data_IF_978904581473
#
_entry.id   IF_978904581473
#
_cell.length_a   1.000
_cell.length_b   1.000
_cell.length_c   1.000
_cell.angle_alpha   90.00
_cell.angle_beta   90.00
_cell.angle_gamma   90.00
#
_symmetry.space_group_name_H-M   'P 1'
#
loop_
_entity.id
_entity.type
_entity.pdbx_description
1 polymer ?
#
# COMPACT_ATOMS: atom_id res chain seq x y z
N UNK A 1 6.46 -21.25 49.88
CA UNK A 1 5.52 -21.42 49.25
C UNK A 1 5.14 -20.06 48.33
N UNK A 2 6.26 -19.26 47.91
CA UNK A 2 5.96 -17.75 47.62
C UNK A 2 6.31 -17.48 46.05
N UNK A 3 6.71 -18.81 45.56
CA UNK A 3 7.46 -19.23 43.67
C UNK A 3 6.01 -19.51 42.96
N UNK A 4 5.20 -19.35 43.42
CA UNK A 4 3.98 -19.91 42.35
C UNK A 4 3.13 -18.79 42.01
N UNK A 5 2.98 -18.03 43.09
CA UNK A 5 1.70 -16.81 42.81
C UNK A 5 2.04 -15.64 42.02
N UNK A 6 3.31 -15.54 41.85
CA UNK A 6 3.84 -14.14 41.17
C UNK A 6 4.24 -14.71 40.06
N UNK A 7 4.45 -16.27 39.46
CA UNK A 7 4.87 -16.28 38.30
C UNK A 7 3.27 -16.85 37.48
N UNK A 8 2.18 -16.98 38.62
CA UNK A 8 1.31 -17.10 38.02
C UNK A 8 0.01 -15.48 37.68
N UNK A 9 0.35 -14.71 38.60
CA UNK A 9 -0.41 -13.81 38.24
C UNK A 9 0.56 -13.11 37.10
N UNK A 10 1.63 -12.82 36.83
CA UNK A 10 2.55 -12.77 35.88
C UNK A 10 2.18 -13.24 34.72
N UNK A 11 1.86 -14.45 34.18
CA UNK A 11 1.67 -15.30 33.29
C UNK A 11 0.28 -14.84 32.57
N UNK A 12 -0.97 -14.24 33.78
CA UNK A 12 -2.30 -14.31 33.65
C UNK A 12 -2.27 -12.84 32.77
N UNK A 13 -1.34 -11.75 33.31
CA UNK A 13 -1.27 -10.17 32.74
C UNK A 13 -0.88 -10.37 31.72
N UNK A 14 0.51 -11.30 31.56
CA UNK A 14 1.09 -11.25 30.25
C UNK A 14 -0.13 -11.98 28.92
N UNK A 15 -0.68 -13.01 29.23
CA UNK A 15 -1.31 -13.77 28.16
C UNK A 15 -2.76 -12.55 28.19
N UNK A 16 -3.68 -11.61 28.81
CA UNK A 16 -4.25 -10.57 28.76
C UNK A 16 -3.46 -9.74 28.08
N UNK A 17 -2.57 -8.99 28.26
CA UNK A 17 -1.95 -8.20 26.87
C UNK A 17 -2.26 -8.32 25.70
N UNK A 18 -1.64 -9.57 25.27
CA UNK A 18 -1.56 -10.28 23.98
C UNK A 18 -2.74 -10.18 23.75
N UNK A 19 -3.61 -10.91 24.12
CA UNK A 19 -5.70 -10.61 23.88
C UNK A 19 -5.72 -9.53 23.51
N UNK A 20 -5.24 -8.53 24.59
CA UNK A 20 -5.79 -7.09 23.99
C UNK A 20 -5.33 -6.49 23.29
N UNK A 21 -4.10 -6.49 22.66
CA UNK A 21 -3.10 -6.11 21.63
C UNK A 21 -4.00 -7.17 20.68
N UNK A 22 -3.91 -8.25 20.13
CA UNK A 22 -4.80 -8.93 19.18
C UNK A 22 -6.29 -7.82 18.75
N UNK A 23 -7.01 -8.05 20.02
CA UNK A 23 -8.82 -7.47 19.30
C UNK A 23 -8.38 -6.13 19.01
N UNK A 24 -7.39 -5.19 19.71
CA UNK A 24 -7.26 -4.12 18.80
C UNK A 24 -6.65 -4.20 17.53
N UNK A 25 -5.68 -5.14 17.02
CA UNK A 25 -5.97 -5.48 15.84
C UNK A 25 -7.22 -5.86 14.96
N UNK A 26 -7.88 -6.80 15.47
CA UNK A 26 -9.12 -6.96 14.97
C UNK A 26 -9.80 -5.60 14.64
N UNK A 27 -10.07 -4.56 15.62
CA UNK A 27 -11.00 -3.67 15.31
C UNK A 27 -10.17 -2.66 14.65
N UNK A 28 -8.96 -2.38 14.49
CA UNK A 28 -8.08 -1.58 13.65
C UNK A 28 -8.53 -1.73 12.19
N UNK A 29 -8.34 -3.32 11.60
CA UNK A 29 -8.43 -3.50 10.84
C UNK A 29 -9.77 -3.64 10.20
N UNK A 30 -11.04 -3.96 10.73
CA UNK A 30 -12.21 -4.44 10.40
C UNK A 30 -12.19 -5.92 10.11
N UNK A 31 -12.84 -6.95 10.97
CA UNK A 31 -13.29 -7.88 10.64
C UNK A 31 -15.16 -8.25 10.39
N UNK A 32 -15.54 -9.14 10.57
CA UNK A 32 -16.76 -9.43 10.44
C UNK A 32 -17.81 -9.93 11.57
N UNK A 33 -16.95 -9.92 12.59
CA UNK A 33 -17.18 -9.89 14.09
C UNK A 33 -16.89 -8.52 14.43
N UNK A 34 -15.69 -7.74 14.03
CA UNK A 34 -15.41 -6.05 15.16
C UNK A 34 -15.36 -5.47 13.39
N UNK A 35 -16.56 -4.33 13.98
CA UNK A 35 -16.31 -3.00 13.13
C UNK A 35 -15.54 -2.03 13.34
N UNK A 36 -14.58 -1.48 12.58
CA UNK A 36 -13.44 -0.93 12.49
C UNK A 36 -14.06 0.77 14.05
N UNK A 37 -12.84 0.41 15.13
CA UNK A 37 -13.03 1.16 15.74
C UNK A 37 -11.62 2.07 16.32
N UNK A 38 -11.01 3.01 15.51
CA UNK A 38 -10.08 3.49 15.57
C UNK A 38 -9.14 4.12 17.07
N UNK A 39 -10.85 4.49 17.51
CA UNK A 39 -10.40 5.05 18.64
C UNK A 39 -9.71 4.91 19.96
N UNK A 40 -10.71 3.18 20.15
CA UNK A 40 -10.41 2.10 20.78
C UNK A 40 -8.83 1.48 20.73
N UNK A 41 -8.61 0.75 19.21
CA UNK A 41 -7.84 0.27 19.11
C UNK A 41 -6.16 1.09 19.55
N UNK A 42 -6.71 2.35 19.10
CA UNK A 42 -5.25 3.67 19.54
C UNK A 42 -4.84 3.53 20.74
N UNK A 43 -6.34 3.52 21.62
CA UNK A 43 -5.88 3.42 23.26
C UNK A 43 -5.29 2.41 23.76
N UNK A 44 -5.61 0.73 23.19
CA UNK A 44 -5.06 -0.18 23.81
C UNK A 44 -3.52 -0.36 23.57
N UNK A 45 -3.40 0.57 21.87
CA UNK A 45 -1.84 0.21 21.23
C UNK A 45 -1.19 1.32 22.58
N UNK A 46 -1.54 2.51 22.65
CA UNK A 46 -1.16 2.88 23.66
C UNK A 46 -0.88 2.72 24.95
N UNK A 47 -1.91 2.02 25.47
CA UNK A 47 -1.28 1.01 27.15
C UNK A 47 -0.04 0.12 26.54
N UNK A 48 -0.47 -0.55 25.80
CA UNK A 48 0.30 -1.85 25.45
C UNK A 48 1.80 -1.34 25.10
N UNK A 49 2.11 -0.08 24.39
CA UNK A 49 3.41 0.39 24.12
C UNK A 49 3.98 1.08 25.26
N UNK A 50 3.38 1.42 26.18
CA UNK A 50 3.51 2.12 27.78
C UNK A 50 4.30 1.01 28.59
N UNK A 51 3.70 -0.14 28.92
CA UNK A 51 2.71 -0.94 30.07
C UNK A 51 3.61 -2.76 29.35
N UNK A 52 3.63 -2.69 28.48
CA UNK A 52 4.00 -4.25 28.49
C UNK A 52 5.42 -4.49 28.60
N UNK A 53 5.94 -5.78 29.34
CA UNK A 53 7.19 -5.89 29.37
C UNK A 53 7.78 -6.70 27.97
N UNK A 54 6.92 -7.24 27.31
CA UNK A 54 7.92 -7.94 26.04
C UNK A 54 8.30 -6.64 24.86
N UNK A 55 9.32 -6.19 24.29
CA UNK A 55 9.53 -5.39 23.11
C UNK A 55 9.63 -5.55 22.21
N UNK A 56 8.90 -7.10 21.84
CA UNK A 56 8.40 -6.75 21.03
C UNK A 56 6.87 -6.69 20.25
N UNK A 57 6.48 -7.20 21.21
CA UNK A 57 4.68 -6.61 21.26
C UNK A 57 4.50 -5.14 21.44
N UNK A 58 5.49 -4.22 22.12
CA UNK A 58 5.77 -2.78 22.24
C UNK A 58 6.06 -2.29 20.53
N UNK A 59 6.47 -3.25 19.96
CA UNK A 59 7.30 -2.22 18.25
C UNK A 59 6.18 -2.88 17.78
N UNK A 60 5.35 -3.71 18.15
CA UNK A 60 4.29 -3.56 17.10
C UNK A 60 3.12 -3.20 17.47
N UNK A 61 2.85 -2.70 18.63
CA UNK A 61 1.98 -1.81 18.86
C UNK A 61 2.34 -0.09 18.40
N UNK A 62 3.66 0.38 18.27
CA UNK A 62 4.08 1.99 18.17
C UNK A 62 3.95 1.44 16.58
N UNK A 63 4.17 0.32 15.74
CA UNK A 63 4.04 0.59 14.60
C UNK A 63 2.42 0.75 14.23
N UNK A 64 1.74 0.13 14.82
CA UNK A 64 -0.10 0.43 14.75
C UNK A 64 -0.13 1.80 15.00
N UNK A 65 0.22 2.63 16.08
CA UNK A 65 -0.24 3.85 16.57
C UNK A 65 0.65 4.58 15.12
N UNK A 66 1.49 4.65 14.63
CA UNK A 66 1.91 4.64 13.72
C UNK A 66 1.37 4.84 12.55
N UNK A 67 0.70 3.29 12.35
CA UNK A 67 -0.05 3.77 11.41
C UNK A 67 -1.74 4.36 11.08
N UNK A 68 -2.10 4.58 12.51
CA UNK A 68 -3.29 5.57 12.67
C UNK A 68 -2.99 6.52 12.36
N UNK A 69 -1.49 7.15 13.05
CA UNK A 69 -1.47 8.64 12.74
C UNK A 69 -1.22 8.63 10.89
N UNK A 70 -0.30 7.91 10.36
CA UNK A 70 -0.12 7.83 8.96
C UNK A 70 -1.35 8.34 8.16
N UNK A 71 -2.34 7.74 8.47
CA UNK A 71 -3.79 7.35 7.43
C UNK A 71 -4.44 8.32 8.46
N UNK A 72 -4.63 8.82 9.26
CA UNK A 72 -5.29 9.86 10.33
C UNK A 72 -6.67 9.28 10.67
N UNK A 73 -6.26 7.59 10.92
CA UNK A 73 -7.75 6.59 11.28
C UNK A 73 -8.33 7.49 12.26
N UNK A 74 -9.70 7.52 12.32
CA UNK A 74 -10.37 8.29 13.38
C UNK A 74 -9.83 9.70 14.50
N UNK A 75 -9.13 10.37 13.42
CA UNK A 75 -8.45 11.96 13.78
C UNK A 75 -9.09 13.20 12.34
N UNK A 76 -9.23 13.91 12.80
CA UNK A 76 -9.72 15.33 11.94
C UNK A 76 -8.89 15.05 10.61
N UNK A 77 -7.15 15.46 10.84
CA UNK A 77 -6.02 14.90 10.02
C UNK A 77 -5.06 14.28 10.12
N UNK A 78 -4.08 13.21 9.13
CA UNK A 78 -3.28 12.65 9.44
C UNK A 78 -2.19 13.26 10.39
N UNK A 79 -1.79 12.69 11.68
CA UNK A 79 -0.34 13.10 11.93
C UNK A 79 0.80 12.68 11.15
N UNK A 80 1.39 13.13 10.54
CA UNK A 80 2.79 12.27 9.80
C UNK A 80 4.10 12.91 10.57
N UNK A 81 3.72 13.97 11.51
CA UNK A 81 5.06 13.99 12.57
C UNK A 81 5.29 13.30 13.33
N UNK A 82 4.45 12.49 13.78
CA UNK A 82 4.16 11.74 14.95
C UNK A 82 4.42 9.83 14.27
N UNK A 83 3.01 10.06 12.74
CA UNK A 83 3.99 8.48 12.27
C UNK A 83 5.64 7.88 12.01
N UNK A 84 6.23 9.53 11.59
CA UNK A 84 7.29 9.61 11.42
C UNK A 84 7.97 9.09 12.45
N UNK A 85 8.20 9.81 13.59
CA UNK A 85 8.97 9.67 14.71
C UNK A 85 8.85 7.91 15.31
N UNK A 86 7.45 7.73 15.43
CA UNK A 86 6.97 6.43 15.70
C UNK A 86 7.55 5.29 15.04
N UNK A 87 7.67 4.94 13.49
CA UNK A 87 8.74 4.42 12.87
C UNK A 87 9.78 4.39 12.87
N UNK A 88 10.62 5.49 12.91
CA UNK A 88 11.83 6.10 13.36
C UNK A 88 12.32 5.18 14.32
N UNK A 89 11.64 5.21 15.31
CA UNK A 89 11.68 4.47 16.71
C UNK A 89 11.52 3.55 16.73
N UNK A 90 10.78 2.17 15.93
CA UNK A 90 10.75 0.74 15.63
C UNK A 90 11.72 0.56 15.14
N UNK A 91 11.92 0.96 13.91
CA UNK A 91 12.97 0.59 13.21
C UNK A 91 14.60 1.04 14.12
N UNK A 92 14.73 2.06 14.77
CA UNK A 92 15.91 2.15 16.16
C UNK A 92 15.88 0.61 17.00
N UNK A 93 14.63 0.88 17.30
CA UNK A 93 15.03 -0.03 18.81
C UNK A 93 15.41 -1.24 18.04
N UNK A 94 14.87 -1.91 17.01
CA UNK A 94 14.59 -3.12 16.34
C UNK A 94 14.45 -4.27 17.24
N UNK A 95 13.58 -4.29 17.77
CA UNK A 95 12.72 -5.13 18.94
C UNK A 95 12.19 -6.36 18.02
N UNK A 96 11.46 -6.07 17.18
CA UNK A 96 10.41 -7.05 16.51
C UNK A 96 10.96 -6.59 14.70
N UNK A 97 11.48 -7.89 13.87
CA UNK A 97 11.99 -7.53 12.85
C UNK A 97 10.60 -7.46 11.75
N UNK A 98 9.24 -8.12 11.93
CA UNK A 98 8.33 -7.37 11.21
C UNK A 98 7.85 -6.32 11.11
N UNK A 99 7.53 -5.66 12.36
CA UNK A 99 7.21 -4.45 12.85
C UNK A 99 8.28 -3.38 12.05
N UNK A 100 9.69 -4.07 12.35
CA UNK A 100 11.15 -3.16 11.09
C UNK A 100 10.87 -3.06 9.87
N UNK A 101 10.99 -4.01 9.44
CA UNK A 101 10.28 -4.33 7.64
C UNK A 101 9.51 -3.32 7.43
N UNK A 102 7.96 -3.42 8.26
CA UNK A 102 7.08 -2.57 7.89
C UNK A 102 7.32 -0.87 8.08
N UNK A 103 8.06 -1.00 9.38
CA UNK A 103 8.20 0.45 9.53
C UNK A 103 9.24 1.06 8.21
N UNK A 104 10.22 0.34 7.91
CA UNK A 104 10.81 0.74 6.59
C UNK A 104 10.59 1.04 5.46
N UNK A 105 9.23 0.34 5.31
CA UNK A 105 7.96 0.59 4.04
C UNK A 105 7.60 1.94 3.89
N UNK A 106 7.11 2.40 5.38
CA UNK A 106 6.49 3.35 5.68
C UNK A 106 7.43 4.51 5.59
N UNK A 107 8.49 4.39 6.12
CA UNK A 107 9.29 5.65 6.16
C UNK A 107 10.24 6.49 5.00
N UNK A 108 9.93 5.16 4.31
CA UNK A 108 10.68 5.02 2.91
C UNK A 108 9.81 5.37 2.11
N UNK A 109 8.28 5.76 2.69
CA UNK A 109 7.57 6.62 1.93
C UNK A 109 7.39 7.54 2.19
N UNK A 110 7.06 8.00 3.59
CA UNK A 110 7.21 9.27 3.97
C UNK A 110 8.56 10.36 3.29
N UNK A 111 9.43 10.03 3.31
CA UNK A 111 11.03 10.49 2.84
C UNK A 111 10.53 10.71 1.26
N UNK A 112 10.23 10.22 0.72
CA UNK A 112 10.09 10.26 -1.02
C UNK A 112 9.01 11.38 -0.61
N UNK A 113 7.98 10.92 -0.17
CA UNK A 113 6.89 12.00 -0.20
C UNK A 113 6.83 13.25 0.48
N UNK A 114 7.90 13.41 1.25
CA UNK A 114 7.89 14.60 2.00
C UNK A 114 6.92 14.41 3.65
N UNK A 115 6.44 13.24 3.90
CA UNK A 115 5.09 13.36 4.48
C UNK A 115 5.68 13.46 6.11
N UNK A 116 5.46 14.50 6.60
CA UNK A 116 6.35 14.64 8.51
C UNK A 116 7.47 15.64 8.57
N UNK A 117 7.33 16.13 7.04
CA UNK A 117 9.17 16.82 7.12
C UNK A 117 8.81 17.95 5.81
N UNK A 118 9.63 18.31 6.21
CA UNK A 118 9.90 20.11 5.58
C UNK A 118 9.78 20.02 3.84
N UNK A 119 10.90 19.04 3.30
CA UNK A 119 10.87 18.58 2.32
C UNK A 119 11.19 16.98 1.86
N UNK A 120 10.87 16.40 0.53
CA UNK A 120 11.13 14.85 0.09
C UNK A 120 12.64 14.79 0.87
N UNK A 121 13.30 13.75 0.97
CA UNK A 121 14.70 12.88 1.35
C UNK A 121 14.50 11.81 0.57
N UNK A 122 15.10 12.04 -0.77
CA UNK A 122 15.28 10.58 -1.62
C UNK A 122 16.09 9.77 -1.39
N UNK A 123 17.08 10.50 -0.77
CA UNK A 123 18.49 9.35 -0.11
C UNK A 123 17.93 8.66 0.96
N UNK A 124 17.33 9.20 2.34
CA UNK A 124 16.45 8.58 2.91
C UNK A 124 15.62 7.34 2.71
N UNK A 125 14.83 7.70 1.78
CA UNK A 125 13.68 6.83 1.24
C UNK A 125 14.15 5.72 0.37
N UNK A 126 15.25 5.66 -0.62
CA UNK A 126 15.70 4.98 -1.42
C UNK A 126 16.70 3.88 -0.01
N UNK A 127 17.39 4.41 1.02
CA UNK A 127 17.83 3.29 1.92
C UNK A 127 17.23 2.84 2.75
N UNK A 128 15.48 3.21 2.64
CA UNK A 128 14.78 2.20 4.00
C UNK A 128 14.00 0.94 2.92
N UNK A 129 13.41 2.00 1.36
CA UNK A 129 12.94 1.28 0.47
C UNK A 129 13.91 -0.14 0.70
N UNK A 130 15.10 0.14 0.32
CA UNK A 130 16.01 -0.98 -0.19
C UNK A 130 15.99 -1.80 0.89
N UNK A 131 16.19 -1.62 2.30
CA UNK A 131 16.37 -2.11 3.49
C UNK A 131 15.30 -3.30 3.51
N UNK A 132 14.05 -2.29 3.21
CA UNK A 132 12.44 -3.12 3.32
C UNK A 132 12.67 -4.20 2.41
N UNK A 133 12.50 -4.11 1.19
CA UNK A 133 12.45 -4.78 -0.14
C UNK A 133 13.71 -6.26 0.13
N UNK A 134 14.64 -6.01 0.89
CA UNK A 134 15.97 -7.19 1.11
C UNK A 134 15.45 -7.91 2.32
N UNK A 135 14.45 -7.55 2.34
CA UNK A 135 14.25 -8.46 3.81
C UNK A 135 12.86 -9.13 3.84
N UNK A 136 12.99 -10.84 4.17
CA UNK A 136 12.28 -11.53 4.23
C UNK A 136 11.31 -11.88 5.60
N UNK A 137 11.15 -11.10 6.23
CA UNK A 137 10.62 -11.20 7.56
C UNK A 137 8.95 -10.29 7.45
N UNK A 138 8.98 -9.44 6.82
CA UNK A 138 7.41 -9.60 6.28
C UNK A 138 7.19 -9.70 4.67
N UNK A 139 6.53 -10.26 4.27
CA UNK A 139 6.62 -10.27 2.65
C UNK A 139 5.89 -8.96 1.93
N UNK A 140 4.74 -8.55 3.05
CA UNK A 140 3.53 -7.22 3.06
C UNK A 140 4.87 -6.22 2.59
N UNK A 141 5.46 -6.45 3.55
CA UNK A 141 6.65 -4.93 3.46
C UNK A 141 7.25 -4.77 2.75
N UNK A 142 8.12 -6.44 2.01
CA UNK A 142 8.94 -6.47 1.00
C UNK A 142 8.29 -6.02 -0.26
N UNK A 143 7.16 -6.53 -0.70
CA UNK A 143 6.51 -6.15 -1.74
C UNK A 143 6.14 -4.97 -1.91
N UNK A 144 5.59 -4.40 -0.63
CA UNK A 144 5.71 -2.73 -0.45
C UNK A 144 7.06 -2.13 -0.91
N UNK A 145 7.83 -2.40 -0.51
CA UNK A 145 8.80 -1.94 -0.53
C UNK A 145 9.51 -1.42 -2.15
N UNK A 146 9.73 -2.88 -2.67
CA UNK A 146 9.70 -3.13 -4.05
C UNK A 146 9.02 -2.06 -5.12
N UNK A 147 7.56 -2.25 -5.03
CA UNK A 147 6.53 -1.20 -5.57
C UNK A 147 6.84 0.17 -5.19
N UNK A 148 6.79 0.77 -4.39
CA UNK A 148 7.59 1.77 -3.76
C UNK A 148 8.90 2.50 -4.77
N UNK A 149 9.57 1.50 -4.51
CA UNK A 149 11.63 1.45 -5.12
C UNK A 149 11.08 1.75 -6.29
N UNK A 150 10.07 1.34 -7.03
CA UNK A 150 10.12 1.30 -8.29
C UNK A 150 9.54 2.30 -9.22
N UNK A 151 8.51 2.60 -8.22
CA UNK A 151 7.70 4.08 -8.59
C UNK A 151 8.77 5.30 -8.38
N UNK A 152 9.73 5.10 -7.00
CA UNK A 152 10.35 6.08 -7.33
C UNK A 152 11.54 5.98 -8.51
N UNK A 153 12.40 5.01 -9.06
CA UNK A 153 12.76 5.06 -10.39
C UNK A 153 12.50 5.10 -11.58
N UNK A 154 10.71 4.47 -11.76
CA UNK A 154 9.56 5.54 -12.70
C UNK A 154 10.00 7.13 -13.18
N UNK A 155 9.73 7.56 -11.56
CA UNK A 155 9.55 9.03 -11.27
C UNK A 155 10.82 9.53 -11.72
N UNK A 156 11.98 9.19 -11.43
CA UNK A 156 13.32 9.67 -11.30
C UNK A 156 13.74 10.24 -10.19
N UNK A 157 12.60 9.81 -8.81
CA UNK A 157 13.04 10.59 -7.47
C UNK A 157 14.62 10.42 -6.98
N UNK A 158 15.05 11.11 -6.88
CA UNK A 158 16.58 10.92 -6.02
C UNK A 158 17.32 10.28 -7.16
N UNK A 159 17.43 10.93 -8.51
CA UNK A 159 18.33 10.72 -9.45
C UNK A 159 18.09 12.21 -10.56
N UNK A 160 19.06 12.05 -11.37
CA UNK A 160 19.22 13.20 -12.63
C UNK A 160 18.20 12.73 -13.83
N UNK A 161 17.94 11.73 -13.37
CA UNK A 161 16.72 10.96 -14.54
C UNK A 161 16.00 9.64 -14.05
N UNK A 162 14.86 9.54 -14.80
CA UNK A 162 13.98 7.91 -14.39
C UNK A 162 14.99 7.10 -15.15
N UNK A 163 15.05 6.16 -14.26
CA UNK A 163 15.44 4.68 -14.60
C UNK A 163 14.81 3.79 -14.73
N UNK A 164 13.43 3.71 -15.65
CA UNK A 164 12.68 2.74 -16.00
C UNK A 164 12.72 1.47 -16.49
N UNK A 165 14.66 0.79 -16.47
CA UNK A 165 15.13 -0.55 -16.43
C UNK A 165 15.13 -1.19 -15.12
N UNK A 166 15.05 -0.34 -13.92
CA UNK A 166 14.79 -0.53 -12.54
C UNK A 166 13.37 -0.50 -12.19
N UNK A 167 12.36 0.28 -12.94
CA UNK A 167 11.49 0.12 -12.44
C UNK A 167 10.48 -0.68 -12.93
N UNK A 168 10.73 -1.08 -14.07
CA UNK A 168 10.27 -2.49 -15.12
C UNK A 168 10.50 -3.55 -14.39
N UNK A 169 11.80 -4.27 -14.00
CA UNK A 169 12.42 -5.15 -13.31
C UNK A 169 11.21 -5.48 -11.50
N UNK A 170 11.27 -4.52 -10.73
CA UNK A 170 10.92 -4.27 -9.45
C UNK A 170 9.02 -4.54 -9.28
N UNK A 171 8.53 -3.97 -10.47
CA UNK A 171 7.34 -3.94 -10.77
C UNK A 171 6.57 -5.38 -11.33
N UNK A 172 7.64 -5.96 -12.41
CA UNK A 172 7.24 -7.28 -12.81
C UNK A 172 7.56 -8.23 -11.77
N UNK A 173 8.73 -7.93 -11.07
CA UNK A 173 8.62 -9.05 -10.28
C UNK A 173 7.41 -9.44 -8.97
N UNK A 174 6.97 -7.96 -8.74
CA UNK A 174 5.35 -8.31 -7.73
C UNK A 174 4.40 -8.14 -8.60
N UNK A 175 4.38 -7.78 -10.09
CA UNK A 175 3.07 -8.96 -10.39
C UNK A 175 3.15 -10.43 -10.77
N UNK A 176 4.48 -11.12 -10.93
CA UNK A 176 4.73 -12.44 -10.95
C UNK A 176 3.94 -13.22 -9.86
N UNK A 177 4.01 -13.01 -8.27
CA UNK A 177 4.00 -13.38 -7.37
C UNK A 177 2.43 -13.84 -7.11
N UNK A 178 2.67 -15.00 -6.73
CA UNK A 178 0.89 -15.62 -6.53
C UNK A 178 0.04 -15.26 -5.45
N UNK A 179 0.25 -13.71 -5.24
CA UNK A 179 -0.49 -13.17 -3.46
C UNK A 179 -1.80 -12.48 -3.92
N UNK A 180 -2.72 -12.51 -3.44
CA UNK A 180 -4.01 -11.79 -2.90
C UNK A 180 -3.72 -10.44 -2.47
N UNK A 181 -2.71 -9.97 -2.90
CA UNK A 181 -2.02 -8.33 -2.15
C UNK A 181 -2.62 -7.45 -2.83
N UNK A 182 -3.59 -6.13 -2.34
CA UNK A 182 -3.45 -4.93 -2.50
C UNK A 182 -2.36 -4.04 -3.51
N UNK A 183 -1.01 -4.71 -2.91
CA UNK A 183 -0.11 -3.79 -3.60
C UNK A 183 0.12 -4.37 -5.52
N UNK A 184 -0.17 -5.90 -5.55
CA UNK A 184 -0.42 -6.50 -6.84
C UNK A 184 -0.73 -6.09 -8.08
N UNK A 185 -2.22 -5.26 -7.77
CA UNK A 185 -2.83 -4.43 -8.80
C UNK A 185 -2.23 -3.38 -8.71
N UNK A 186 -1.31 -2.54 -7.93
CA UNK A 186 -0.57 -1.34 -8.44
C UNK A 186 0.23 -1.90 -9.07
N UNK A 187 1.38 -2.82 -8.75
CA UNK A 187 2.32 -2.90 -9.58
C UNK A 187 1.93 -3.28 -11.37
N UNK A 188 0.82 -4.13 -11.51
CA UNK A 188 0.13 -4.70 -12.65
C UNK A 188 -0.17 -3.39 -13.39
N UNK A 189 -1.05 -2.39 -12.69
CA UNK A 189 -1.40 -1.27 -13.21
C UNK A 189 -0.08 -0.26 -13.62
N UNK A 190 1.00 -0.03 -13.10
CA UNK A 190 2.40 0.80 -12.98
C UNK A 190 2.85 0.22 -13.92
N UNK A 191 3.15 -1.37 -14.40
CA UNK A 191 3.46 -2.38 -15.28
C UNK A 191 2.79 -2.14 -16.91
N UNK A 192 1.54 -1.80 -16.76
CA UNK A 192 0.63 -1.77 -18.19
C UNK A 192 0.81 -0.18 -18.27
N UNK A 193 0.33 1.20 -17.36
CA UNK A 193 1.14 1.99 -17.56
C UNK A 193 2.60 2.25 -18.40
N UNK A 194 3.38 1.56 -18.01
CA UNK A 194 4.79 1.28 -18.74
C UNK A 194 4.72 1.00 -19.92
N UNK A 195 4.44 -0.23 -20.33
CA UNK A 195 3.86 -0.35 -21.70
C UNK A 195 3.32 0.47 -22.69
N UNK A 196 1.59 0.70 -22.13
CA UNK A 196 1.17 2.17 -22.51
C UNK A 196 2.07 3.09 -23.00
N UNK A 197 2.71 3.63 -22.75
CA UNK A 197 3.31 4.85 -22.80
C UNK A 197 4.64 4.54 -23.33
N UNK A 198 5.22 3.35 -23.42
CA UNK A 198 6.38 2.97 -24.09
C UNK A 198 7.93 3.57 -23.37
N UNK A 199 7.31 3.32 -22.09
CA UNK A 199 8.75 3.83 -20.67
C UNK A 199 9.32 3.05 -20.44
N UNK A 200 10.74 3.37 -21.36
CA UNK A 200 12.06 2.49 -21.14
C UNK A 200 12.07 1.13 -21.86
N UNK A 201 10.90 1.72 -23.32
CA UNK A 201 11.29 0.58 -24.46
C UNK A 201 10.70 1.43 -25.30
N UNK A 202 11.40 1.00 -26.98
CA UNK A 202 12.12 1.91 -28.15
C UNK A 202 10.04 1.77 -28.83
N UNK A 203 9.23 1.18 -28.45
CA UNK A 203 7.79 1.43 -28.87
C UNK A 203 7.00 1.04 -27.70
N UNK A 204 6.12 1.89 -27.34
CA UNK A 204 4.85 0.83 -27.04
C UNK A 204 4.04 -0.24 -27.06
N UNK A 205 4.08 -0.86 -26.16
CA UNK A 205 3.18 -2.30 -26.30
C UNK A 205 1.70 -1.94 -26.07
N UNK A 206 0.80 -2.14 -26.87
CA UNK A 206 -0.72 -2.23 -26.22
C UNK A 206 -1.08 -3.48 -26.08
N UNK A 207 -0.55 -4.40 -26.56
CA UNK A 207 -1.46 -5.62 -25.94
C UNK A 207 -1.03 -6.09 -24.60
N UNK A 208 0.37 -6.19 -24.04
CA UNK A 208 0.77 -6.35 -22.78
C UNK A 208 0.07 -5.63 -21.73
N UNK A 209 0.44 -4.12 -22.29
CA UNK A 209 -0.71 -2.83 -21.44
C UNK A 209 -2.12 -3.45 -20.91
N UNK A 210 -2.99 -3.75 -21.89
CA UNK A 210 -4.25 -4.03 -22.05
C UNK A 210 -4.32 -5.56 -21.37
N UNK A 211 -3.25 -6.41 -21.30
CA UNK A 211 -3.57 -7.84 -20.47
C UNK A 211 -3.26 -7.16 -19.00
N UNK A 212 -2.25 -6.72 -18.59
CA UNK A 212 -1.76 -5.75 -17.41
C UNK A 212 -2.63 -5.05 -16.92
N UNK A 213 -3.40 -4.29 -17.43
CA UNK A 213 -4.84 -3.43 -16.95
C UNK A 213 -5.76 -4.54 -16.60
N UNK A 214 -6.24 -5.60 -17.82
CA UNK A 214 -7.31 -6.49 -17.45
C UNK A 214 -7.40 -7.18 -16.37
N UNK A 215 -5.93 -7.55 -15.56
CA UNK A 215 -5.55 -8.54 -14.32
C UNK A 215 -5.78 -7.65 -12.96
N UNK A 216 -5.41 -6.31 -13.03
CA UNK A 216 -5.39 -4.80 -12.41
C UNK A 216 -6.93 -4.99 -12.24
N UNK A 217 -7.80 -4.94 -13.02
CA UNK A 217 -9.22 -4.57 -12.69
C UNK A 217 -9.60 -5.48 -11.84
N UNK A 218 -9.39 -6.77 -11.89
CA UNK A 218 -9.99 -8.11 -11.47
C UNK A 218 -9.63 -8.00 -10.17
N UNK A 219 -9.14 -7.15 -9.47
CA UNK A 219 -8.38 -7.70 -8.21
C UNK A 219 -9.37 -6.85 -7.55
N UNK A 220 -9.54 -7.48 -5.81
CA UNK A 220 -10.45 -6.61 -4.49
C UNK A 220 -9.87 -5.58 -3.97
N UNK A 221 -8.76 -5.85 -3.69
CA UNK A 221 -8.36 -5.25 -2.59
C UNK A 221 -7.87 -3.43 -2.96
N UNK A 222 -7.37 -3.18 -4.07
CA UNK A 222 -6.42 -1.83 -4.64
C UNK A 222 -7.75 -1.43 -5.30
N UNK A 223 -8.89 -0.34 -4.50
CA UNK A 223 -9.83 0.36 -5.20
C UNK A 223 -9.40 1.52 -6.42
N UNK A 224 -8.39 2.13 -5.99
CA UNK A 224 -7.72 3.69 -6.52
C UNK A 224 -7.24 3.09 -8.18
N UNK A 225 -6.05 1.76 -7.76
CA UNK A 225 -5.79 0.98 -9.38
C UNK A 225 -6.38 0.09 -10.11
N UNK A 226 -7.69 -0.24 -9.16
CA UNK A 226 -8.10 -1.55 -9.67
C UNK A 226 -9.16 -0.25 -10.76
N UNK A 227 -9.64 0.90 -10.53
CA UNK A 227 -10.71 2.01 -11.24
C UNK A 227 -9.79 2.43 -12.02
N UNK A 228 -8.41 2.82 -11.57
CA UNK A 228 -7.58 3.32 -13.23
C UNK A 228 -7.63 2.90 -14.09
N UNK A 229 -7.13 1.51 -13.50
CA UNK A 229 -6.87 -0.17 -14.28
C UNK A 229 -8.04 0.08 -15.43
N UNK A 230 -9.57 -0.09 -15.19
CA UNK A 230 -10.93 -0.31 -15.32
C UNK A 230 -11.00 0.90 -16.39
N UNK A 231 -10.82 2.11 -16.06
CA UNK A 231 -10.86 3.53 -16.79
C UNK A 231 -9.83 3.43 -18.19
N UNK A 232 -8.47 3.06 -17.57
CA UNK A 232 -7.73 2.95 -18.81
C UNK A 232 -8.16 1.47 -20.14
N UNK A 233 -8.37 0.49 -19.21
CA UNK A 233 -8.74 -0.40 -20.37
C UNK A 233 -10.00 -0.06 -20.98
N UNK A 234 -10.80 0.48 -20.37
CA UNK A 234 -12.17 1.01 -21.12
C UNK A 234 -11.61 2.11 -22.11
N UNK A 235 -10.68 2.71 -22.04
CA UNK A 235 -10.69 3.43 -23.13
C UNK A 235 -9.74 2.64 -24.43
N UNK A 236 -8.79 1.62 -24.12
CA UNK A 236 -7.97 0.91 -24.72
C UNK A 236 -9.05 0.09 -25.75
N UNK A 237 -10.19 0.08 -25.04
CA UNK A 237 -11.39 -0.59 -25.58
C UNK A 237 -12.20 0.36 -26.60
N UNK A 238 -12.20 1.35 -26.47
CA UNK A 238 -13.00 2.03 -27.35
C UNK A 238 -12.26 2.74 -28.42
N UNK A 239 -11.02 2.12 -28.25
CA UNK A 239 -9.91 3.21 -30.05
C UNK A 239 -8.94 2.01 -30.49
N UNK A 240 -9.45 0.76 -30.01
CA UNK A 240 -8.86 -0.67 -30.41
C UNK A 240 -7.80 -0.77 -29.64
N UNK A 241 -7.15 -0.12 -29.05
CA UNK A 241 -5.62 -0.13 -28.79
C UNK A 241 -5.03 -1.85 -28.21
N UNK A 242 -3.73 -2.59 -28.69
CA UNK A 242 -3.84 -3.60 -28.26
C UNK A 242 -4.28 -4.75 -28.82
N UNK A 243 -5.56 -4.79 -29.61
CA UNK A 243 -6.42 -5.49 -30.28
C UNK A 243 -6.97 -5.00 -31.85
N UNK A 244 -7.15 -6.10 -32.45
CA UNK A 244 -7.63 -6.16 -34.00
C UNK A 244 -8.51 -4.53 -34.62
N UNK A 245 -9.73 -5.04 -33.75
CA UNK A 245 -10.51 -4.00 -33.69
C UNK A 245 -11.28 -3.29 -32.27
N UNK A 246 -12.07 -2.14 -32.32
CA UNK A 246 -12.72 -1.54 -30.94
C UNK A 246 -13.47 -2.27 -30.89
N UNK A 247 -13.68 -2.96 -29.13
CA UNK A 247 -14.74 -2.60 -28.56
C UNK A 247 -15.48 -1.80 -27.70
N UNK A 248 -16.80 -1.51 -28.50
CA UNK A 248 -18.02 -0.52 -27.07
C UNK A 248 -18.09 -1.29 -26.42
N UNK A 249 -18.80 -2.36 -26.48
CA UNK A 249 -19.27 -3.00 -25.55
C UNK A 249 -18.62 -3.45 -24.46
N UNK A 250 -17.64 -4.33 -24.43
CA UNK A 250 -16.13 -3.68 -23.24
C UNK A 250 -15.97 -2.65 -22.65
N UNK A 251 -16.40 -1.69 -23.38
CA UNK A 251 -15.62 -0.20 -23.39
C UNK A 251 -16.70 0.63 -22.29
N UNK A 252 -18.44 0.31 -22.47
CA UNK A 252 -19.29 0.88 -21.94
C UNK A 252 -19.75 0.06 -20.59
N UNK A 253 -19.20 -1.19 -20.16
CA UNK A 253 -19.22 -1.92 -19.15
C UNK A 253 -18.11 -1.18 -17.84
N UNK A 254 -16.50 -1.05 -18.76
CA UNK A 254 -16.08 -0.56 -17.65
C UNK A 254 -16.03 1.05 -17.48
N UNK A 255 -16.41 1.65 -18.10
CA UNK A 255 -17.10 3.25 -17.60
C UNK A 255 -17.95 3.14 -16.91
N UNK A 256 -19.02 2.19 -17.23
CA UNK A 256 -20.22 2.11 -16.21
C UNK A 256 -19.64 1.70 -14.73
N UNK A 257 -18.78 1.08 -14.20
CA UNK A 257 -18.37 0.39 -13.44
C UNK A 257 -17.11 1.26 -12.44
N UNK A 258 -16.62 1.73 -13.54
CA UNK A 258 -15.59 3.27 -12.76
C UNK A 258 -16.60 4.46 -12.09
N UNK A 259 -18.20 4.74 -13.15
CA UNK A 259 -19.00 5.91 -12.47
C UNK A 259 -19.80 5.27 -11.17
N UNK A 260 -19.99 4.03 -11.34
CA UNK A 260 -20.56 3.31 -9.97
C UNK A 260 -19.49 3.26 -8.88
N UNK A 261 -17.94 2.66 -8.99
CA UNK A 261 -17.27 2.89 -8.06
C UNK A 261 -15.94 3.23 -7.07
N UNK A 262 -15.90 4.36 -7.61
CA UNK A 262 -14.71 5.36 -8.03
C UNK A 262 -15.31 6.14 -7.03
N UNK A 263 -14.35 7.40 -6.00
CA UNK A 263 -14.78 8.12 -5.12
C UNK A 263 -14.31 9.21 -5.73
N UNK A 264 -13.29 9.37 -6.53
CA UNK A 264 -12.72 10.80 -7.83
C UNK A 264 -13.80 11.11 -8.83
N UNK A 265 -14.34 12.55 -8.66
CA UNK A 265 -15.26 12.91 -9.47
C UNK A 265 -14.57 13.14 -10.77
N UNK A 266 -13.50 13.36 -11.06
CA UNK A 266 -12.84 13.36 -12.75
C UNK A 266 -12.92 12.46 -13.23
N UNK A 267 -12.51 11.11 -12.39
CA UNK A 267 -12.52 9.84 -13.28
C UNK A 267 -14.15 9.31 -13.67
N UNK A 268 -14.83 9.82 -12.54
CA UNK A 268 -15.90 9.55 -13.15
C UNK A 268 -16.58 10.52 -14.12
N UNK A 269 -16.55 11.91 -14.32
CA UNK A 269 -16.88 12.72 -15.71
C UNK A 269 -15.69 12.01 -16.80
N UNK A 270 -14.83 11.90 -16.44
CA UNK A 270 -14.24 11.46 -18.14
C UNK A 270 -15.37 9.89 -18.30
N UNK A 271 -15.30 9.07 -17.36
CA UNK A 271 -15.89 7.55 -18.01
C UNK A 271 -17.26 8.52 -18.51
N UNK A 272 -17.91 9.58 -17.80
CA UNK A 272 -19.40 9.75 -18.20
C UNK A 272 -19.24 10.40 -19.63
N UNK A 273 -18.09 11.19 -19.68
CA UNK A 273 -17.99 11.69 -21.29
C UNK A 273 -17.43 10.72 -22.65
N UNK A 274 -16.68 9.63 -22.16
CA UNK A 274 -15.99 8.97 -22.93
C UNK A 274 -17.63 7.44 -23.15
N UNK A 275 -18.34 7.35 -22.20
CA UNK A 275 -19.44 6.09 -22.49
C UNK A 275 -20.95 7.25 -23.68
N UNK A 276 -21.02 8.72 -22.92
CA UNK A 276 -21.31 9.48 -23.76
C UNK A 276 -20.90 9.37 -25.38
N UNK A 277 -19.51 9.40 -25.71
CA UNK A 277 -19.52 9.32 -27.44
C UNK A 277 -19.62 7.82 -27.67
N UNK A 278 -19.76 6.58 -27.13
CA UNK A 278 -19.77 5.80 -28.04
C UNK A 278 -21.51 5.25 -27.52
N UNK A 279 -22.58 6.07 -27.51
CA UNK A 279 -23.74 6.00 -27.65
C UNK A 279 -24.59 7.22 -28.61
N UNK A 280 -23.57 7.61 -28.97
CA UNK A 280 -23.63 8.18 -30.79
C UNK A 280 -23.59 7.72 -31.58
#
# INVERSE_FOLDING_TARGET
>A
MMFQEEDSQSYNKKSNVIFEYDLAVAYFSGDEDHKPNYEWALAIFQHVAAQNDDKSIKALAQYNIGLICFFGHGMEQPDYVQALSLFQEVVRQNDNKVAKADAQCRLGEMYAWGLGIYKPNYVQALAMLQAGAEQDDSKEAKIGSQCRLGEMYELGLGADRPDYSQAFKLFDLVSDQNFDMEMKACAQYKLGMMYLYGKGMDLPDHVWAKELFQAASMQNHCSKSKIGAQSLLGTMYTYGHGMDRPDHVQARKLFQAVISTADDGTMKDHARELLAQLEK
#
